data_IF_487501754609
#
_entry.id   IF_487501754609
#
_cell.length_a   1.000
_cell.length_b   1.000
_cell.length_c   1.000
_cell.angle_alpha   90.00
_cell.angle_beta   90.00
_cell.angle_gamma   90.00
#
_symmetry.space_group_name_H-M   'P 1'
#
loop_
_entity.id
_entity.type
_entity.pdbx_description
1 polymer ?
#
# COMPACT_ATOMS: atom_id res chain seq x y z
N UNK A 1 10.55 -40.27 31.63
CA UNK A 1 9.93 -40.77 30.44
C UNK A 1 9.07 -39.66 29.87
N UNK A 2 8.65 -39.12 30.54
CA UNK A 2 7.36 -38.02 30.40
C UNK A 2 7.97 -36.40 29.83
N UNK A 3 8.89 -36.08 31.09
CA UNK A 3 9.40 -34.59 31.19
C UNK A 3 10.47 -34.14 29.82
N UNK A 4 10.71 -35.29 29.46
CA UNK A 4 11.52 -35.30 27.73
C UNK A 4 10.28 -34.70 26.59
N UNK A 5 9.19 -35.43 26.66
CA UNK A 5 7.98 -35.21 25.37
C UNK A 5 7.62 -33.94 26.07
N UNK A 6 7.43 -33.39 27.07
CA UNK A 6 6.92 -31.95 27.11
C UNK A 6 7.55 -31.05 26.74
N UNK A 7 9.05 -30.76 27.10
CA UNK A 7 9.89 -30.03 26.43
C UNK A 7 10.40 -30.16 25.03
N UNK A 8 10.10 -31.49 24.82
CA UNK A 8 9.88 -31.65 22.81
C UNK A 8 8.71 -30.81 22.44
N UNK A 9 7.66 -30.72 23.16
CA UNK A 9 6.76 -30.30 22.30
C UNK A 9 6.79 -28.92 22.72
N UNK A 10 6.85 -28.14 24.13
CA UNK A 10 7.55 -26.80 24.48
C UNK A 10 8.23 -25.94 23.13
N UNK A 11 9.34 -27.03 22.86
CA UNK A 11 10.78 -26.54 21.87
C UNK A 11 9.66 -25.94 20.55
N UNK A 12 8.99 -27.43 20.43
CA UNK A 12 8.29 -26.96 18.81
C UNK A 12 7.22 -25.66 18.93
N UNK A 13 6.69 -25.73 19.65
CA UNK A 13 5.97 -24.47 20.16
C UNK A 13 6.26 -23.20 19.63
N UNK A 14 7.88 -23.59 20.44
CA UNK A 14 8.23 -21.98 20.32
C UNK A 14 9.10 -21.21 19.26
N UNK A 15 9.47 -22.66 18.43
CA UNK A 15 9.93 -22.63 17.19
C UNK A 15 9.10 -22.26 15.95
N UNK A 16 7.94 -22.39 15.99
CA UNK A 16 6.66 -22.60 15.27
C UNK A 16 6.27 -20.81 15.87
N UNK A 17 6.20 -20.28 17.00
CA UNK A 17 5.71 -18.76 17.47
C UNK A 17 6.73 -18.02 16.63
N UNK A 18 8.03 -18.37 17.00
CA UNK A 18 9.07 -17.54 16.34
C UNK A 18 9.16 -17.52 14.98
N UNK A 19 8.98 -18.74 14.07
CA UNK A 19 8.90 -18.39 12.30
C UNK A 19 7.38 -16.92 12.54
N UNK A 20 6.22 -17.42 12.85
CA UNK A 20 4.83 -16.61 13.14
C UNK A 20 5.59 -15.19 12.78
N UNK A 21 6.55 -14.98 14.15
CA UNK A 21 6.63 -13.67 14.16
C UNK A 21 7.83 -13.22 13.52
N UNK A 22 8.78 -13.91 12.85
CA UNK A 22 9.45 -13.44 11.67
C UNK A 22 8.82 -13.57 9.90
N UNK A 23 7.57 -14.06 9.97
CA UNK A 23 6.75 -13.87 8.75
C UNK A 23 6.96 -12.13 8.12
N UNK A 24 5.85 -11.45 9.11
CA UNK A 24 5.94 -9.85 9.10
C UNK A 24 7.33 -9.28 8.57
N UNK A 25 8.83 -9.55 9.23
CA UNK A 25 9.90 -9.26 8.63
C UNK A 25 10.26 -10.16 7.18
N UNK A 26 10.33 -11.32 7.22
CA UNK A 26 10.11 -11.37 6.08
C UNK A 26 9.43 -11.10 4.36
N UNK A 27 7.87 -10.75 4.88
CA UNK A 27 7.51 -9.81 4.41
C UNK A 27 8.20 -8.32 3.78
N UNK A 28 8.64 -8.19 4.67
CA UNK A 28 8.74 -6.58 4.00
C UNK A 28 10.68 -6.86 3.32
N UNK A 29 11.16 -7.84 3.26
CA UNK A 29 12.33 -8.38 2.43
C UNK A 29 12.09 -8.63 0.97
N UNK A 30 11.14 -9.00 0.81
CA UNK A 30 10.27 -9.53 -0.70
C UNK A 30 10.49 -8.28 -1.91
N UNK A 31 10.39 -8.27 -2.83
CA UNK A 31 10.44 -7.38 -3.44
C UNK A 31 8.65 -7.24 -3.58
N UNK A 32 8.30 -5.92 -3.67
CA UNK A 32 6.77 -5.76 -3.97
C UNK A 32 6.51 -5.55 -5.33
N UNK A 33 5.63 -6.78 -5.95
CA UNK A 33 5.07 -6.89 -7.41
C UNK A 33 3.98 -5.86 -7.32
N UNK A 34 4.52 -5.06 -8.48
CA UNK A 34 3.69 -4.11 -8.66
C UNK A 34 3.10 -4.53 -10.39
N UNK A 35 1.85 -4.20 -10.42
CA UNK A 35 0.63 -4.40 -11.96
C UNK A 35 1.54 -3.11 -12.36
N UNK A 36 1.22 -2.97 -13.91
CA UNK A 36 1.74 -1.82 -14.53
C UNK A 36 0.70 -0.47 -14.68
N UNK A 37 -0.40 -0.73 -13.57
CA UNK A 37 -1.48 0.07 -13.04
C UNK A 37 -1.29 0.85 -12.18
N UNK A 38 -0.31 0.02 -11.32
CA UNK A 38 -0.25 0.26 -9.94
C UNK A 38 1.07 1.29 -10.02
N UNK A 39 2.18 0.96 -10.60
CA UNK A 39 3.08 1.90 -11.37
C UNK A 39 3.07 3.07 -11.80
N UNK A 40 1.98 3.36 -12.42
CA UNK A 40 1.42 4.26 -12.94
C UNK A 40 0.58 5.32 -12.31
N UNK A 41 0.36 4.74 -11.03
CA UNK A 41 -0.54 5.50 -10.25
C UNK A 41 0.54 6.28 -9.01
N UNK A 42 1.80 5.76 -9.04
CA UNK A 42 2.81 5.79 -8.29
C UNK A 42 3.41 6.60 -8.97
N UNK A 43 4.15 6.37 -10.46
CA UNK A 43 4.77 7.14 -11.15
C UNK A 43 3.65 8.68 -11.23
N UNK A 44 2.51 8.41 -11.45
CA UNK A 44 1.80 9.59 -11.54
C UNK A 44 1.61 10.76 -9.97
N UNK A 45 1.57 9.97 -9.08
CA UNK A 45 1.64 10.43 -8.36
C UNK A 45 2.56 11.25 -7.42
N UNK A 46 3.69 11.37 -7.95
CA UNK A 46 5.34 11.75 -7.72
C UNK A 46 5.47 12.92 -8.95
N UNK A 47 4.46 13.33 -9.70
CA UNK A 47 4.85 14.30 -10.83
C UNK A 47 5.03 15.68 -10.88
N UNK A 48 4.24 16.02 -9.80
CA UNK A 48 4.15 17.19 -9.32
C UNK A 48 5.07 17.77 -7.94
N UNK A 49 5.48 18.84 -7.77
CA UNK A 49 5.93 19.31 -6.79
C UNK A 49 5.52 20.06 -5.57
N UNK A 50 4.35 20.29 -5.79
CA UNK A 50 3.35 20.93 -5.21
C UNK A 50 2.51 19.95 -4.29
N UNK A 51 1.98 18.77 -5.28
CA UNK A 51 1.03 17.98 -4.37
C UNK A 51 1.60 16.45 -4.64
N UNK A 52 2.89 16.55 -4.25
CA UNK A 52 3.86 15.17 -3.99
C UNK A 52 3.30 13.95 -3.76
N UNK A 53 3.07 12.88 -3.75
CA UNK A 53 2.04 11.94 -3.01
C UNK A 53 0.77 11.56 -3.14
N UNK A 54 -0.03 13.03 -3.36
CA UNK A 54 -1.13 13.07 -3.20
C UNK A 54 -1.90 12.78 -4.38
N UNK A 55 -3.14 12.21 -4.34
CA UNK A 55 -4.04 11.70 -5.55
C UNK A 55 -5.67 11.41 -4.59
N UNK A 56 -6.88 11.77 -5.60
CA UNK A 56 -7.95 11.61 -5.30
C UNK A 56 -8.04 10.35 -6.04
N UNK A 57 -9.25 9.23 -4.98
CA UNK A 57 -9.51 8.43 -6.05
C UNK A 57 -11.45 8.49 -5.45
N UNK A 58 -11.93 8.49 -6.56
CA UNK A 58 -13.18 8.33 -6.73
C UNK A 58 -14.39 7.03 -6.80
N UNK A 59 -15.13 6.91 -6.24
CA UNK A 59 -16.17 5.42 -6.34
C UNK A 59 -16.71 5.57 -7.63
N UNK A 60 -17.77 6.46 -7.43
CA UNK A 60 -18.86 6.91 -8.75
C UNK A 60 -18.56 7.66 -9.58
N UNK A 61 -18.98 7.75 -10.80
CA UNK A 61 -19.77 6.74 -11.58
C UNK A 61 -19.05 5.49 -12.06
N UNK A 62 -17.64 5.64 -11.55
CA UNK A 62 -16.15 4.31 -12.12
C UNK A 62 -15.62 4.63 -10.81
N UNK A 63 -14.77 3.08 -10.42
CA UNK A 63 -13.49 3.65 -9.76
C UNK A 63 -12.36 4.27 -10.36
N UNK A 64 -12.09 5.59 -10.51
CA UNK A 64 -11.18 6.24 -10.56
C UNK A 64 -9.84 6.63 -10.48
N UNK A 65 -9.06 6.70 -10.69
CA UNK A 65 -7.69 7.92 -9.98
C UNK A 65 -7.44 8.74 -10.73
N UNK A 66 -7.64 10.43 -9.69
CA UNK A 66 -7.25 11.58 -10.47
C UNK A 66 -6.73 12.25 -10.02
N UNK A 67 -5.18 12.68 -10.47
CA UNK A 67 -4.34 13.82 -9.71
C UNK A 67 -5.04 15.23 -9.57
N UNK A 68 -4.98 15.57 -8.56
CA UNK A 68 -5.20 16.97 -8.14
C UNK A 68 -5.05 18.41 -9.61
N UNK A 69 -3.79 18.27 -9.86
CA UNK A 69 -3.64 18.87 -10.79
C UNK A 69 -2.88 18.32 -12.09
N UNK A 70 -3.28 17.23 -12.58
CA UNK A 70 -3.16 16.54 -13.77
C UNK A 70 -4.78 15.93 -14.20
N UNK A 71 -5.69 16.82 -14.01
CA UNK A 71 -7.00 17.21 -14.86
C UNK A 71 -7.35 15.95 -15.81
N UNK A 72 -6.73 15.98 -16.58
CA UNK A 72 -6.32 15.42 -17.89
C UNK A 72 -6.02 14.01 -17.60
N UNK A 73 -5.61 13.43 -16.45
CA UNK A 73 -4.93 12.10 -16.42
C UNK A 73 -5.79 11.76 -15.38
N UNK A 74 -6.82 10.55 -15.90
CA UNK A 74 -7.72 9.61 -15.07
C UNK A 74 -6.83 8.12 -15.64
N UNK A 75 -7.23 7.44 -14.39
CA UNK A 75 -6.68 6.17 -14.49
C UNK A 75 -7.93 5.17 -13.63
N UNK A 76 -8.51 4.75 -14.59
CA UNK A 76 -9.63 3.48 -14.27
C UNK A 76 -9.09 2.29 -13.50
N UNK A 77 -9.29 2.44 -12.44
CA UNK A 77 -8.50 1.53 -11.23
C UNK A 77 -9.86 0.19 -11.34
N UNK A 78 -9.62 -0.83 -10.45
CA UNK A 78 -10.66 -1.89 -9.95
C UNK A 78 -10.72 -2.31 -8.53
N UNK A 79 -9.21 -2.63 -8.78
CA UNK A 79 -8.64 -3.47 -7.00
C UNK A 79 -7.36 -3.10 -6.67
N UNK A 80 -6.43 -2.15 -7.41
CA UNK A 80 -5.21 -1.59 -7.42
C UNK A 80 -5.30 -0.45 -6.44
N UNK A 81 -5.69 0.22 -6.21
CA UNK A 81 -6.11 1.24 -4.66
C UNK A 81 -5.89 0.14 -3.82
N UNK A 82 -6.64 -0.77 -3.03
CA UNK A 82 -6.67 -1.88 -2.15
C UNK A 82 -5.58 -2.62 -2.06
N UNK A 83 -5.26 -3.42 -3.43
CA UNK A 83 -3.66 -3.40 -3.93
C UNK A 83 -2.33 -2.59 -2.79
N UNK A 84 -2.64 -1.28 -3.08
CA UNK A 84 -1.33 -0.72 -2.79
C UNK A 84 -1.72 -0.35 -1.51
N UNK A 85 -2.95 -0.26 -1.14
CA UNK A 85 -3.10 0.02 0.36
C UNK A 85 -2.59 -0.80 1.07
N UNK A 86 -2.82 -2.11 1.22
CA UNK A 86 -2.44 -3.53 1.49
C UNK A 86 -0.63 -3.91 1.59
N UNK A 87 -0.53 -3.04 0.36
CA UNK A 87 0.86 -3.01 0.51
C UNK A 87 1.65 -1.72 1.02
N UNK A 88 0.96 -1.14 2.05
CA UNK A 88 1.35 -0.17 2.54
C UNK A 88 1.84 1.17 1.81
N UNK A 89 1.76 1.20 0.40
CA UNK A 89 2.27 2.20 -0.32
C UNK A 89 1.70 3.80 -0.25
N UNK A 90 0.26 3.59 0.15
CA UNK A 90 -0.40 4.48 0.43
C UNK A 90 -1.30 4.44 1.68
N UNK A 91 -2.18 5.64 2.21
CA UNK A 91 -2.67 6.27 3.55
C UNK A 91 -3.48 6.83 2.85
N UNK A 92 -4.99 6.85 3.49
CA UNK A 92 -6.11 7.76 3.59
C UNK A 92 -5.65 8.59 4.55
N UNK A 93 -5.45 10.17 3.23
CA UNK A 93 -5.79 11.62 3.89
C UNK A 93 -7.31 11.69 5.27
N UNK A 94 -6.72 11.61 6.17
CA UNK A 94 -7.75 11.96 7.14
C UNK A 94 -7.59 13.60 7.37
N UNK A 95 -9.12 14.19 6.76
CA UNK A 95 -9.19 15.54 6.99
C UNK A 95 -10.04 15.73 6.08
N UNK A 96 -11.19 17.23 6.55
CA UNK A 96 -12.53 17.77 5.69
C UNK A 96 -11.87 18.54 5.23
N UNK A 97 -11.19 17.91 3.95
CA UNK A 97 -10.83 18.71 2.60
C UNK A 97 -11.18 19.17 1.55
N UNK A 98 -12.46 19.39 2.25
CA UNK A 98 -13.74 20.21 1.01
C UNK A 98 -13.83 19.09 0.02
N UNK A 99 -13.76 17.51 0.25
CA UNK A 99 -14.17 16.15 -0.46
C UNK A 99 -15.24 16.49 -0.74
N UNK A 100 -15.42 16.13 -2.65
CA UNK A 100 -16.86 15.85 -3.04
C UNK A 100 -17.54 14.72 -2.75
N UNK A 101 -18.75 14.29 -2.44
CA UNK A 101 -19.46 13.18 -1.80
C UNK A 101 -18.57 12.57 -2.78
N UNK A 102 -18.50 10.97 -2.12
CA UNK A 102 -17.78 9.68 -3.12
C UNK A 102 -16.75 9.73 -3.68
N UNK A 103 -15.65 10.94 -2.92
CA UNK A 103 -13.92 11.00 -3.17
C UNK A 103 -13.38 10.52 -1.63
N UNK A 104 -12.63 9.96 -1.93
CA UNK A 104 -11.20 9.78 -0.90
C UNK A 104 -10.11 9.79 -0.96
N UNK A 105 -9.12 10.46 -0.69
CA UNK A 105 -7.97 11.25 -0.74
C UNK A 105 -7.11 10.46 0.11
N UNK A 106 -5.77 9.94 -1.07
CA UNK A 106 -4.87 9.08 -0.71
C UNK A 106 -3.89 9.98 -0.50
N UNK A 107 -2.58 9.71 0.58
CA UNK A 107 -1.23 9.94 0.53
C UNK A 107 -0.32 9.07 0.62
N UNK A 108 1.02 8.93 -0.42
CA UNK A 108 1.76 8.33 -0.58
C UNK A 108 2.70 7.95 1.29
N UNK A 109 2.90 6.57 1.40
CA UNK A 109 3.96 6.49 2.25
C UNK A 109 5.31 6.79 2.05
N UNK A 110 6.09 6.79 2.94
CA UNK A 110 7.56 7.19 3.27
C UNK A 110 7.94 5.50 1.91
N UNK A 111 7.74 4.79 2.56
CA UNK A 111 7.38 3.51 1.32
C UNK A 111 7.03 3.59 -0.03
N UNK A 112 5.99 3.89 -0.36
CA UNK A 112 5.35 4.15 -1.43
C UNK A 112 5.97 4.73 -2.38
N UNK A 113 6.50 6.33 -1.56
CA UNK A 113 7.41 7.37 -2.28
C UNK A 113 8.65 6.64 -2.94
N UNK A 114 9.70 6.27 -2.32
CA UNK A 114 10.85 5.20 -2.16
C UNK A 114 10.78 4.63 -3.24
N UNK A 115 9.98 4.25 -3.28
CA UNK A 115 9.32 2.63 -4.40
C UNK A 115 9.08 3.57 -5.71
N UNK A 116 8.35 4.51 -5.67
CA UNK A 116 7.79 5.36 -6.88
C UNK A 116 9.14 6.51 -7.60
N UNK A 117 9.86 6.52 -6.90
CA UNK A 117 11.23 7.40 -6.96
C UNK A 117 11.86 6.45 -7.78
N UNK A 118 12.07 4.93 -7.64
CA UNK A 118 13.02 3.85 -7.83
C UNK A 118 12.27 3.49 -9.22
N UNK A 119 11.46 3.36 -9.46
CA UNK A 119 10.62 3.51 -10.92
C UNK A 119 10.61 4.45 -12.09
N UNK A 120 11.18 5.77 -11.62
CA UNK A 120 10.97 6.60 -12.38
C UNK A 120 12.39 6.59 -13.42
#
# INVERSE_FOLDING_TARGET
>A
MSFDIVGMIMAAIGAIAACIAAVPVIKTWLPIKLSDKEQNILKLSVGSASFNGIFEYNLEPKPIVKIPYQHHKVITVNTEILELREKGLIRIMEGSFGQPQGSVWYQLTSKGYSLAKRIR
#
